data_IF_583923995768
#
_entry.id   IF_583923995768
#
_cell.length_a   1.000
_cell.length_b   1.000
_cell.length_c   1.000
_cell.angle_alpha   90.00
_cell.angle_beta   90.00
_cell.angle_gamma   90.00
#
_symmetry.space_group_name_H-M   'P 1'
#
loop_
_entity.id
_entity.type
_entity.pdbx_description
1 polymer ?
#
# COMPACT_ATOMS: atom_id res chain seq x y z
N UNK A 1 7.36 6.11 5.16
CA UNK A 1 7.74 4.71 5.12
C UNK A 1 7.15 2.99 4.78
N UNK A 2 6.25 2.61 4.27
CA UNK A 2 5.39 2.24 4.02
C UNK A 2 5.42 2.34 2.20
N UNK A 3 5.36 3.17 1.62
CA UNK A 3 4.93 3.73 0.68
C UNK A 3 6.50 3.14 -0.49
N UNK A 4 7.84 3.53 -0.29
CA UNK A 4 8.82 2.93 -0.87
C UNK A 4 8.71 0.93 -0.88
N UNK A 5 8.26 0.39 0.43
CA UNK A 5 8.01 -1.23 0.66
C UNK A 5 7.14 -1.10 -0.21
N UNK A 6 6.24 -0.79 -0.65
CA UNK A 6 4.76 -0.87 -1.38
C UNK A 6 5.57 -0.94 -3.18
N UNK A 7 5.96 0.24 -2.91
CA UNK A 7 6.94 0.57 -4.52
C UNK A 7 7.37 -0.19 -4.96
N UNK A 8 8.25 -0.87 -3.84
CA UNK A 8 9.40 -2.25 -4.23
C UNK A 8 9.02 -3.19 -4.66
N UNK A 9 7.45 -3.58 -3.98
CA UNK A 9 7.47 -4.79 -4.18
C UNK A 9 6.36 -5.11 -5.01
N UNK A 10 5.83 -4.09 -5.77
CA UNK A 10 5.00 -4.02 -6.76
C UNK A 10 5.94 -3.50 -8.22
N UNK A 11 7.23 -3.16 -8.23
CA UNK A 11 8.20 -3.28 -8.76
C UNK A 11 8.82 -4.93 -9.13
N UNK A 12 9.14 -5.26 -7.83
CA UNK A 12 9.70 -6.82 -7.78
C UNK A 12 8.74 -7.57 -8.57
N UNK A 13 7.07 -7.69 -8.33
CA UNK A 13 5.83 -8.38 -8.98
C UNK A 13 6.01 -8.13 -10.27
N UNK A 14 6.41 -6.83 -10.96
CA UNK A 14 5.81 -6.28 -12.13
C UNK A 14 4.78 -5.77 -12.47
N UNK A 15 3.79 -5.24 -11.05
CA UNK A 15 2.78 -4.52 -11.41
C UNK A 15 2.16 -3.24 -11.48
N UNK A 16 1.61 -3.38 -12.44
CA UNK A 16 1.14 -1.43 -12.63
C UNK A 16 -0.21 -1.08 -11.82
N UNK A 17 0.18 -0.17 -11.56
CA UNK A 17 -0.74 0.62 -10.63
C UNK A 17 -2.36 0.41 -10.96
N UNK A 18 -2.73 0.26 -12.42
CA UNK A 18 -3.43 0.38 -12.75
C UNK A 18 -4.44 -2.14 -12.33
N UNK A 19 -3.05 -2.39 -12.08
CA UNK A 19 -3.52 -4.04 -11.73
C UNK A 19 -3.91 -3.85 -10.27
N UNK A 20 -2.56 -3.28 -9.21
CA UNK A 20 -2.89 -3.00 -8.03
C UNK A 20 -4.50 -2.09 -7.51
N UNK A 21 -4.56 -1.50 -8.50
CA UNK A 21 -6.10 -0.36 -8.07
C UNK A 21 -7.30 -1.62 -8.21
N UNK A 22 -7.20 -2.56 -9.33
CA UNK A 22 -8.63 -3.56 -9.57
C UNK A 22 -8.28 -4.27 -8.82
N UNK A 23 -6.95 -4.91 -7.90
CA UNK A 23 -6.91 -5.75 -6.98
C UNK A 23 -7.16 -5.12 -5.75
N UNK A 24 -6.92 -4.21 -5.23
CA UNK A 24 -7.83 -3.52 -4.27
C UNK A 24 -8.76 -2.74 -3.50
N UNK A 25 -9.22 -2.50 -5.15
CA UNK A 25 -10.66 -1.75 -4.98
C UNK A 25 -10.72 -0.51 -4.78
N UNK A 26 -9.26 0.15 -4.61
CA UNK A 26 -8.48 1.62 -5.00
C UNK A 26 -8.73 2.20 -6.18
N UNK A 27 -9.29 3.59 -6.51
CA UNK A 27 -8.96 3.70 -7.53
C UNK A 27 -8.04 3.96 -8.52
N UNK A 28 -7.09 4.05 -9.56
CA UNK A 28 -6.16 3.60 -9.90
C UNK A 28 -5.22 5.00 -10.05
N UNK A 29 -6.21 6.28 -10.26
CA UNK A 29 -5.80 7.39 -10.17
C UNK A 29 -4.55 7.80 -8.62
N UNK A 30 -5.83 7.22 -7.51
CA UNK A 30 -5.32 6.73 -6.04
C UNK A 30 -4.39 6.69 -5.71
N UNK A 31 -4.08 5.11 -6.45
CA UNK A 31 -2.80 4.20 -6.31
C UNK A 31 -1.50 5.46 -7.02
N UNK A 32 -1.54 5.46 -8.60
CA UNK A 32 -0.98 6.07 -9.38
C UNK A 32 -0.22 7.05 -8.24
N UNK A 33 -1.14 8.12 -7.69
CA UNK A 33 -0.55 9.39 -6.87
C UNK A 33 0.61 8.55 -5.54
N UNK A 34 -0.48 7.78 -5.14
CA UNK A 34 0.02 7.14 -3.76
C UNK A 34 1.84 6.68 -4.56
N UNK A 35 1.89 5.77 -5.32
CA UNK A 35 3.53 5.29 -6.05
C UNK A 35 4.14 6.51 -6.77
N UNK A 36 3.58 7.54 -6.86
CA UNK A 36 4.41 8.78 -6.91
C UNK A 36 5.25 9.59 -6.29
N UNK A 37 4.24 9.28 -5.14
CA UNK A 37 4.52 10.45 -3.76
C UNK A 37 3.71 11.52 -3.98
N UNK A 38 2.76 11.73 -4.46
CA UNK A 38 2.47 13.04 -4.81
C UNK A 38 0.78 13.19 -3.77
N UNK A 39 0.87 11.56 -3.27
CA UNK A 39 -0.09 11.69 -2.03
C UNK A 39 0.05 10.90 -1.10
N UNK A 40 -0.66 11.05 0.14
CA UNK A 40 -0.32 9.69 1.32
C UNK A 40 -1.81 9.07 1.39
N UNK A 41 -1.59 7.91 2.33
CA UNK A 41 -2.91 7.26 2.30
C UNK A 41 -3.37 6.52 3.32
N UNK A 42 -4.11 6.84 3.99
CA UNK A 42 -4.71 6.38 5.75
C UNK A 42 -4.51 4.66 5.49
N UNK A 43 -4.64 4.35 6.95
CA UNK A 43 -4.30 2.97 6.80
C UNK A 43 -5.31 1.96 6.43
N UNK A 44 -6.37 2.20 6.28
CA UNK A 44 -7.37 1.10 5.40
C UNK A 44 -6.38 1.20 4.27
N UNK A 45 -6.56 2.22 3.92
CA UNK A 45 -6.71 2.22 2.27
C UNK A 45 -4.92 1.40 1.63
N UNK A 46 -3.68 1.91 2.63
CA UNK A 46 -2.52 1.21 2.48
C UNK A 46 -2.95 -0.34 2.61
N UNK A 47 -3.48 -1.10 3.69
CA UNK A 47 -4.19 -2.42 4.26
C UNK A 47 -4.69 -3.25 2.57
N UNK A 48 -5.32 -2.37 1.92
CA UNK A 48 -6.10 -3.29 0.89
C UNK A 48 -4.82 -2.81 -0.38
N UNK A 49 -4.21 -1.78 -0.38
CA UNK A 49 -3.16 -2.16 -1.49
C UNK A 49 -1.83 -3.20 -0.77
N UNK A 50 -1.28 -3.15 0.58
CA UNK A 50 -0.56 -4.20 0.87
C UNK A 50 -1.21 -5.55 0.73
N UNK A 51 -2.38 -5.98 0.90
CA UNK A 51 -2.79 -7.01 0.97
C UNK A 51 -3.23 -7.37 -0.71
N UNK A 52 -3.30 -6.40 -1.39
CA UNK A 52 -3.12 -6.68 -3.60
C UNK A 52 -1.65 -7.18 -3.65
N UNK A 53 -0.86 -6.61 -2.98
CA UNK A 53 0.56 -7.21 -3.28
C UNK A 53 1.18 -8.54 -2.55
N UNK A 54 0.00 -9.13 -1.65
CA UNK A 54 0.13 -10.05 -0.69
C UNK A 54 1.17 -9.68 0.70
N UNK A 55 1.05 -8.37 0.73
CA UNK A 55 1.75 -8.42 2.24
C UNK A 55 0.62 -7.90 3.16
N UNK A 56 1.17 -8.34 4.46
CA UNK A 56 0.47 -8.03 5.71
C UNK A 56 1.28 -7.44 6.54
N UNK A 57 0.05 -5.84 6.61
CA UNK A 57 0.48 -5.36 7.82
C UNK A 57 0.16 -5.36 9.13
N UNK A 58 1.32 -5.56 10.22
CA UNK A 58 1.17 -6.09 11.60
C UNK A 58 1.32 -4.72 12.38
N UNK A 59 -0.36 -5.00 13.10
CA UNK A 59 0.15 -3.77 14.42
C UNK A 59 0.95 -3.68 15.02
N UNK A 60 2.01 -2.99 15.06
CA UNK A 60 2.64 -2.56 16.63
C UNK A 60 1.96 -2.42 17.64
N UNK A 61 2.14 -3.55 18.41
CA UNK A 61 1.58 -3.66 19.88
C UNK A 61 2.56 -2.52 20.46
N UNK A 62 2.10 -1.41 20.66
CA UNK A 62 2.56 -0.29 22.05
C UNK A 62 2.08 -0.37 23.01
N UNK A 63 3.40 -1.29 23.54
CA UNK A 63 3.58 -1.68 25.23
C UNK A 63 2.77 -0.14 25.78
N UNK A 64 1.75 -0.09 26.40
CA UNK A 64 0.89 0.67 27.23
C UNK A 64 2.05 0.56 28.86
N UNK A 65 3.26 1.18 28.67
CA UNK A 65 3.55 1.02 30.02
C UNK A 65 2.74 1.99 31.46
N UNK A 66 1.69 0.56 31.48
CA UNK A 66 1.06 1.24 33.18
C UNK A 66 2.43 1.60 34.10
#
# INVERSE_FOLDING_TARGET
MFQKIIQSEAKRQGLSGYRIGMDSGIPIRTVQRYLAGDCDLVGERIAKIAGALGLELRPTKRKRKG
#
